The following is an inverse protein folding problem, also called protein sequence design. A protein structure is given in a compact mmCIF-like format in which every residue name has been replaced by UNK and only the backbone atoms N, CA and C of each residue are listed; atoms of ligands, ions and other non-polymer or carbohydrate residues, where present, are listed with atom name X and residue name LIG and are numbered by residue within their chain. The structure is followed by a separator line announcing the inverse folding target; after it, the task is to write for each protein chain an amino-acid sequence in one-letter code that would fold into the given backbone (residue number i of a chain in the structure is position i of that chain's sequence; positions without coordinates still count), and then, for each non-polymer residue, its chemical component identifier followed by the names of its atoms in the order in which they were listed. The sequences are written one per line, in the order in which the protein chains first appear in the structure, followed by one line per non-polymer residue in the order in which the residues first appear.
data_IF_197135370641
#
_entry.id   IF_197135370641
#
_cell.length_a   1.000
_cell.length_b   1.000
_cell.length_c   1.000
_cell.angle_alpha   90.00
_cell.angle_beta   90.00
_cell.angle_gamma   90.00
#
_symmetry.space_group_name_H-M   'P 1'
#
loop_
_entity.id
_entity.type
_entity.pdbx_description
1 polymer ?
#
# COMPACT_ATOMS: atom_id res chain seq x y z
N UNK A 1 13.46 17.92 4.10
CA UNK A 1 13.90 19.36 3.97
C UNK A 1 12.62 20.12 4.37
N UNK A 2 11.62 19.74 4.08
CA UNK A 2 10.95 20.70 4.58
C UNK A 2 9.49 20.11 6.12
N UNK A 3 9.88 18.95 6.58
CA UNK A 3 9.03 17.81 7.64
C UNK A 3 10.13 18.27 8.99
N UNK A 4 11.26 18.58 8.41
CA UNK A 4 12.61 18.49 9.91
C UNK A 4 12.46 19.93 10.57
N UNK A 5 12.35 21.33 9.71
CA UNK A 5 11.98 22.17 9.99
C UNK A 5 10.76 22.55 10.98
N UNK A 6 9.68 22.34 10.72
CA UNK A 6 8.20 22.03 11.15
C UNK A 6 8.24 21.48 12.50
N UNK A 7 8.72 20.53 12.83
CA UNK A 7 9.07 19.45 13.96
C UNK A 7 7.99 17.86 13.51
N UNK A 8 7.88 18.01 12.26
CA UNK A 8 6.92 17.13 11.92
C UNK A 8 7.50 15.56 11.21
N UNK A 9 9.19 15.71 11.56
CA UNK A 9 10.25 14.53 11.42
C UNK A 9 11.18 14.87 12.36
N UNK A 10 12.06 13.32 12.84
CA UNK A 10 12.98 13.63 13.75
C UNK A 10 14.02 12.53 13.31
N UNK A 11 15.51 13.11 14.00
CA UNK A 11 16.15 12.07 13.22
C UNK A 11 16.48 10.89 14.72
N UNK A 12 16.50 9.48 14.05
CA UNK A 12 15.95 8.34 14.93
C UNK A 12 17.67 7.53 14.61
N UNK A 13 18.28 7.36 16.35
CA UNK A 13 19.35 6.31 16.51
C UNK A 13 19.27 4.90 17.01
N UNK A 14 17.71 4.82 16.46
CA UNK A 14 17.09 3.22 17.01
C UNK A 14 17.83 2.20 16.47
N UNK A 15 18.28 0.78 16.32
CA UNK A 15 18.56 -0.22 15.41
C UNK A 15 17.51 -1.10 15.51
N UNK A 16 17.19 -1.56 14.28
CA UNK A 16 16.51 -2.37 13.83
C UNK A 16 16.53 -4.06 15.41
N UNK A 17 17.91 -4.24 15.78
CA UNK A 17 18.03 -5.27 16.75
C UNK A 17 17.39 -4.98 17.50
N UNK A 18 17.64 -3.30 18.35
CA UNK A 18 17.28 -2.85 19.78
C UNK A 18 15.38 -2.50 19.88
N UNK A 19 14.70 -2.11 17.92
CA UNK A 19 12.98 -2.43 18.38
C UNK A 19 12.90 -3.63 18.30
N UNK A 20 13.03 -4.57 18.38
CA UNK A 20 13.05 -5.97 17.85
C UNK A 20 12.81 -6.50 19.39
N UNK A 21 14.04 -6.22 20.10
CA UNK A 21 14.11 -6.89 21.36
C UNK A 21 13.28 -6.53 22.33
N UNK A 22 12.86 -4.46 21.73
CA UNK A 22 12.07 -4.28 23.12
C UNK A 22 10.22 -4.97 22.75
N UNK A 23 9.91 -5.74 21.96
CA UNK A 23 8.82 -6.22 20.97
C UNK A 23 8.58 -7.55 20.66
N UNK A 24 9.55 -8.41 21.40
CA UNK A 24 9.55 -10.07 21.45
C UNK A 24 8.31 -10.85 20.33
N UNK A 25 7.25 -10.54 21.48
CA UNK A 25 5.89 -10.94 20.96
C UNK A 25 5.09 -10.43 19.63
N UNK A 26 5.69 -9.10 19.62
CA UNK A 26 4.98 -8.65 17.82
C UNK A 26 5.34 -8.96 17.15
N UNK A 27 4.91 -10.06 16.50
CA UNK A 27 5.43 -10.75 15.10
C UNK A 27 5.23 -9.81 13.87
N UNK A 28 6.29 -9.53 13.27
CA UNK A 28 5.73 -8.11 12.10
C UNK A 28 5.45 -9.08 10.98
N UNK A 29 4.16 -9.16 10.68
CA UNK A 29 3.96 -9.65 9.40
C UNK A 29 3.50 -8.15 8.28
N UNK A 30 5.12 -8.17 8.09
CA UNK A 30 4.82 -7.21 6.90
C UNK A 30 5.76 -5.65 8.07
N UNK A 31 7.10 -5.87 7.32
CA UNK A 31 8.05 -4.31 7.23
C UNK A 31 7.92 -3.17 8.61
N UNK A 32 6.90 -3.12 9.47
CA UNK A 32 7.56 -2.08 10.45
C UNK A 32 7.06 -2.56 12.02
N UNK A 33 7.78 -2.77 12.59
CA UNK A 33 7.88 -2.58 13.86
C UNK A 33 7.90 -1.32 14.74
N UNK A 34 6.85 -1.84 15.86
CA UNK A 34 6.65 -0.39 16.44
C UNK A 34 7.22 0.43 16.93
N UNK A 35 7.42 2.03 16.49
CA UNK A 35 8.17 2.62 17.33
C UNK A 35 7.95 3.08 18.79
N UNK A 36 8.86 2.97 20.04
CA UNK A 36 8.46 3.33 21.21
C UNK A 36 8.35 4.75 21.30
N UNK A 37 8.99 6.08 20.53
CA UNK A 37 8.70 6.79 20.27
C UNK A 37 10.32 7.53 21.48
N UNK A 38 10.92 6.44 21.40
CA UNK A 38 12.83 6.74 22.01
C UNK A 38 13.56 7.77 22.07
N UNK A 39 13.26 8.48 20.59
CA UNK A 39 14.16 9.30 19.83
C UNK A 39 13.35 10.70 19.72
N UNK A 40 12.48 10.28 19.91
CA UNK A 40 10.77 11.84 19.23
C UNK A 40 11.46 12.73 19.83
N UNK A 41 12.13 13.34 20.89
CA UNK A 41 11.92 14.22 21.64
C UNK A 41 13.73 14.50 21.39
N UNK A 42 14.41 13.78 21.87
CA UNK A 42 16.01 14.08 21.01
C UNK A 42 16.43 12.84 20.78
N UNK A 43 17.71 12.67 20.16
CA UNK A 43 18.43 11.46 19.54
C UNK A 43 19.12 11.03 20.59
N UNK A 44 18.95 9.69 20.98
CA UNK A 44 19.64 8.88 22.07
C UNK A 44 20.98 8.45 22.08
N UNK A 45 21.42 8.90 20.37
CA UNK A 45 22.65 8.43 19.73
C UNK A 45 23.07 9.39 19.23
N UNK A 46 23.53 10.55 19.08
CA UNK A 46 24.11 11.40 18.58
C UNK A 46 25.07 11.29 17.11
N UNK A 47 26.00 10.32 18.06
CA UNK A 47 27.22 10.12 17.07
C UNK A 47 27.11 8.87 15.64
N UNK A 48 25.26 8.23 16.16
CA UNK A 48 25.67 7.11 15.39
C UNK A 48 24.81 7.41 14.06
N UNK A 49 24.53 6.75 12.75
CA UNK A 49 24.44 7.37 11.06
C UNK A 49 22.59 7.71 11.79
N UNK A 50 21.75 8.29 11.92
CA UNK A 50 20.59 8.14 12.06
C UNK A 50 19.81 8.07 10.90
N UNK A 51 18.56 7.21 10.97
CA UNK A 51 17.22 7.37 10.25
C UNK A 51 16.45 8.55 10.33
N UNK A 52 15.72 9.16 9.45
CA UNK A 52 14.83 10.21 10.02
C UNK A 52 13.16 9.62 9.73
N UNK A 53 12.53 9.91 11.01
CA UNK A 53 11.09 9.31 11.13
C UNK A 53 10.11 10.41 10.92
N UNK A 54 9.41 9.69 10.39
CA UNK A 54 7.63 11.00 10.24
C UNK A 54 7.33 10.98 11.80
N UNK A 55 6.79 12.24 12.26
CA UNK A 55 6.64 12.39 13.83
C UNK A 55 4.51 12.36 13.68
N UNK A 56 3.97 11.01 13.67
CA UNK A 56 2.16 10.50 13.70
C UNK A 56 1.90 11.42 14.28
N UNK A 57 0.85 12.16 14.11
CA UNK A 57 -0.21 13.13 15.24
C UNK A 57 -0.80 12.29 16.01
N UNK A 58 -1.70 12.54 16.83
CA UNK A 58 -2.38 11.54 17.89
C UNK A 58 -3.65 11.44 17.40
N UNK A 59 -3.77 11.58 16.36
CA UNK A 59 -5.86 11.48 15.82
C UNK A 59 -5.87 10.50 14.62
N UNK A 60 -6.98 9.95 15.01
CA UNK A 60 -7.44 8.64 13.60
C UNK A 60 -7.50 9.35 12.29
N UNK A 61 -6.83 8.67 11.08
CA UNK A 61 -6.93 8.60 10.11
C UNK A 61 -8.01 8.60 9.50
N UNK A 62 -9.18 8.92 9.03
CA UNK A 62 -10.59 8.56 8.24
C UNK A 62 -10.24 8.72 6.93
N UNK A 63 -10.55 7.63 6.00
CA UNK A 63 -10.75 8.30 4.40
C UNK A 63 -11.85 7.03 3.92
N UNK A 64 -12.37 7.40 3.00
CA UNK A 64 -13.35 6.50 2.01
C UNK A 64 -12.31 5.74 1.07
N UNK A 65 -12.34 4.46 1.03
CA UNK A 65 -12.11 3.81 -0.32
C UNK A 65 -13.22 3.35 -0.95
N UNK A 66 -13.10 3.75 -2.10
CA UNK A 66 -14.13 3.52 -2.95
C UNK A 66 -14.55 1.92 -3.32
N UNK A 67 -13.81 1.47 -2.72
CA UNK A 67 -13.80 -0.52 -2.64
C UNK A 67 -13.98 -0.64 -1.90
N UNK A 68 -13.22 -0.74 -0.92
CA UNK A 68 -13.45 -0.90 0.99
C UNK A 68 -14.26 -0.17 1.49
N UNK A 69 -14.52 0.93 1.24
CA UNK A 69 -16.02 1.52 2.48
C UNK A 69 -14.78 2.73 3.13
N UNK A 70 -15.48 3.28 4.00
CA UNK A 70 -14.86 4.02 5.24
C UNK A 70 -14.44 2.92 5.93
N UNK A 71 -12.89 3.73 6.05
CA UNK A 71 -11.74 3.17 6.70
C UNK A 71 -11.24 4.40 8.25
N UNK A 72 -10.91 3.40 9.24
CA UNK A 72 -10.43 4.48 10.02
C UNK A 72 -9.21 3.85 10.94
N UNK A 73 -7.95 4.64 10.96
CA UNK A 73 -6.57 3.94 11.40
C UNK A 73 -6.16 4.76 12.16
N UNK A 74 -5.80 4.49 13.74
CA UNK A 74 -5.63 5.18 14.64
C UNK A 74 -4.00 4.38 14.03
N UNK A 75 -3.20 5.48 13.50
CA UNK A 75 -1.73 5.00 13.58
C UNK A 75 -0.78 5.18 14.59
N UNK A 76 -1.24 5.83 15.77
CA UNK A 76 0.00 5.68 17.19
C UNK A 76 -0.51 4.04 17.77
N UNK A 77 -1.65 3.32 17.49
CA UNK A 77 -1.88 2.24 17.64
C UNK A 77 -0.98 0.69 16.59
N UNK A 78 -1.00 1.26 15.66
CA UNK A 78 -0.50 0.86 14.50
C UNK A 78 1.04 1.38 13.72
N UNK A 79 2.35 1.16 14.72
CA UNK A 79 3.40 0.89 14.09
C UNK A 79 3.87 2.76 14.80
N UNK A 80 2.84 3.61 14.76
CA UNK A 80 3.47 4.70 15.34
C UNK A 80 4.35 6.18 14.55
N UNK A 81 5.48 6.24 14.72
CA UNK A 81 6.65 7.08 14.15
C UNK A 81 6.90 6.32 13.55
N UNK A 82 6.73 6.27 11.95
CA UNK A 82 7.58 5.83 10.80
C UNK A 82 8.26 6.11 9.92
N UNK A 83 9.60 4.99 9.61
CA UNK A 83 10.60 5.99 8.67
C UNK A 83 10.43 6.29 7.30
N UNK A 84 10.80 7.59 7.12
CA UNK A 84 10.54 8.44 5.33
C UNK A 84 11.97 8.32 5.16
N UNK A 85 13.04 8.34 5.83
CA UNK A 85 14.45 8.23 5.20
C UNK A 85 15.68 7.06 5.79
N UNK A 86 15.97 6.04 5.51
CA UNK A 86 16.52 5.29 5.98
C UNK A 86 17.77 5.55 6.55
N UNK A 87 18.86 5.02 7.17
CA UNK A 87 20.26 5.33 7.17
C UNK A 87 21.40 5.26 6.29
N UNK A 88 20.92 4.28 5.48
CA UNK A 88 21.91 4.42 4.37
C UNK A 88 21.58 5.40 2.98
N UNK A 89 20.60 6.58 3.30
CA UNK A 89 19.98 7.57 2.76
C UNK A 89 19.42 7.20 1.88
N UNK A 90 18.44 6.19 1.74
CA UNK A 90 17.77 5.49 0.77
C UNK A 90 16.01 6.40 1.53
N UNK A 91 15.18 6.67 0.31
CA UNK A 91 14.08 7.14 0.79
C UNK A 91 13.17 5.74 1.57
N UNK A 92 12.12 6.08 1.77
CA UNK A 92 10.98 4.88 2.46
C UNK A 92 9.72 4.92 1.48
N UNK A 93 9.69 3.87 0.67
CA UNK A 93 8.31 3.97 0.21
C UNK A 93 7.24 5.07 0.22
N UNK A 94 6.56 4.93 1.68
CA UNK A 94 5.93 5.90 2.56
C UNK A 94 5.68 7.34 1.48
N UNK A 95 7.00 7.80 1.60
CA UNK A 95 7.46 9.29 1.26
C UNK A 95 7.84 9.43 0.09
N UNK A 96 8.41 8.40 -0.86
CA UNK A 96 8.75 8.72 -2.31
C UNK A 96 6.90 8.59 -2.84
N UNK A 97 6.05 7.26 -2.50
CA UNK A 97 5.17 7.29 -3.85
C UNK A 97 4.33 8.78 -3.51
N UNK A 98 4.37 9.58 -1.79
CA UNK A 98 3.55 10.55 -2.16
C UNK A 98 4.03 11.73 -2.98
N UNK A 99 5.20 11.67 -2.33
CA UNK A 99 6.15 12.79 -3.69
C UNK A 99 5.65 12.83 -5.22
N UNK A 100 5.88 11.73 -5.85
CA UNK A 100 6.13 11.19 -7.23
C UNK A 100 4.26 11.17 -7.76
N UNK A 101 3.13 10.49 -6.85
CA UNK A 101 2.05 10.84 -6.88
C UNK A 101 1.65 12.38 -6.89
N UNK A 102 2.27 12.95 -6.26
CA UNK A 102 1.91 14.50 -5.83
C UNK A 102 2.19 15.43 -7.30
N UNK A 103 4.05 14.62 -7.55
CA UNK A 103 4.49 15.74 -8.54
C UNK A 103 3.91 14.97 -10.64
N UNK A 104 3.29 14.02 -10.23
CA UNK A 104 2.32 13.22 -11.35
C UNK A 104 1.26 13.65 -11.42
N UNK A 105 0.83 14.59 -10.56
CA UNK A 105 -1.16 14.86 -10.31
C UNK A 105 -2.12 14.02 -10.53
N UNK A 106 -1.41 12.64 -9.81
CA UNK A 106 -2.45 11.74 -9.55
C UNK A 106 -3.60 12.02 -8.71
N UNK A 107 -5.16 11.84 -9.47
CA UNK A 107 -5.89 11.73 -8.89
C UNK A 107 -6.54 10.52 -8.30
N UNK A 108 -6.33 9.70 -8.74
CA UNK A 108 -6.64 8.22 -8.23
C UNK A 108 -5.70 7.21 -8.37
N UNK A 109 -5.51 6.26 -7.23
CA UNK A 109 -5.02 5.61 -6.77
C UNK A 109 -5.17 4.60 -6.79
N UNK A 110 -5.48 3.32 -7.64
CA UNK A 110 -5.56 2.08 -7.45
C UNK A 110 -4.91 1.10 -7.63
N UNK A 111 -4.80 0.33 -6.22
CA UNK A 111 -3.70 -0.71 -5.91
C UNK A 111 -4.55 -2.22 -5.46
N UNK A 112 -4.02 -2.81 -5.10
CA UNK A 112 -3.95 -4.08 -4.21
C UNK A 112 -4.31 -3.67 -2.75
N UNK A 113 -5.17 -4.36 -2.05
CA UNK A 113 -5.91 -4.18 -0.92
C UNK A 113 -4.69 -4.64 0.54
N UNK A 114 -3.39 -5.57 0.25
CA UNK A 114 -2.48 -5.55 0.99
C UNK A 114 -1.48 -4.25 1.14
N UNK A 115 -2.09 -3.00 0.52
CA UNK A 115 -1.48 -1.61 0.66
C UNK A 115 -2.17 -0.97 1.31
N UNK A 116 -3.18 -1.21 1.82
CA UNK A 116 -4.78 -0.74 2.72
C UNK A 116 -4.10 0.25 3.93
N UNK A 117 -3.46 -0.80 4.36
CA UNK A 117 -2.74 -0.62 5.69
C UNK A 117 -1.55 0.76 5.55
N UNK A 118 -1.04 0.97 4.41
CA UNK A 118 -0.13 1.85 4.14
C UNK A 118 -0.93 3.33 3.87
N UNK A 119 -1.89 3.43 3.47
CA UNK A 119 -2.83 4.70 2.95
C UNK A 119 -2.84 5.64 4.14
N UNK A 120 -2.84 5.14 5.57
CA UNK A 120 -3.23 6.28 6.26
C UNK A 120 -1.46 7.30 7.16
N UNK A 121 -1.18 6.34 6.64
CA UNK A 121 0.29 6.78 7.17
C UNK A 121 0.65 7.77 5.53
N UNK A 122 0.38 7.57 4.15
CA UNK A 122 0.74 8.15 3.20
C UNK A 122 -0.26 9.92 3.08
N UNK A 123 -1.64 9.46 3.93
CA UNK A 123 -2.40 10.35 4.02
C UNK A 123 -1.86 11.53 5.04
N UNK A 124 -1.05 11.46 6.09
CA UNK A 124 -0.74 12.08 7.20
C UNK A 124 0.36 12.73 6.58
N UNK A 125 1.20 12.36 5.53
CA UNK A 125 2.48 13.01 4.70
C UNK A 125 1.64 13.45 3.99
N UNK A 126 1.09 13.41 3.06
CA UNK A 126 0.31 14.44 2.12
C UNK A 126 0.12 15.45 2.47
N UNK A 127 -1.05 15.00 4.44
CA UNK A 127 -1.35 16.37 4.80
C UNK A 127 -0.16 17.56 5.32
N UNK A 128 0.80 16.76 6.11
CA UNK A 128 1.95 17.56 6.39
C UNK A 128 2.89 18.49 5.31
N UNK A 129 3.10 17.71 4.14
CA UNK A 129 2.95 18.81 3.22
C UNK A 129 2.75 19.64 2.48
N UNK A 130 1.63 20.03 2.71
CA UNK A 130 0.42 20.41 1.74
C UNK A 130 -0.01 19.44 0.69
N UNK A 131 0.31 19.03 0.32
CA UNK A 131 -0.34 18.02 -1.07
C UNK A 131 -1.83 17.50 -1.07
N UNK A 132 -2.06 17.47 -2.40
CA UNK A 132 -3.63 16.60 -2.51
C UNK A 132 -3.46 15.33 -2.27
N UNK A 133 -4.64 15.16 -1.35
CA UNK A 133 -4.68 13.24 -1.32
C UNK A 133 -5.58 13.10 -2.47
N UNK A 134 -5.80 11.63 -3.28
CA UNK A 134 -6.18 11.72 -4.40
C UNK A 134 -7.18 10.57 -3.60
N UNK A 135 -8.01 9.96 -4.34
CA UNK A 135 -8.90 9.03 -4.20
C UNK A 135 -8.52 7.64 -4.09
N UNK A 136 -8.96 6.78 -3.48
CA UNK A 136 -8.59 5.51 -2.99
C UNK A 136 -9.47 4.39 -3.54
N UNK A 137 -8.73 3.63 -3.94
CA UNK A 137 -9.87 2.16 -4.80
C UNK A 137 -8.73 0.96 -4.22
N UNK A 138 -9.00 0.04 -3.28
CA UNK A 138 -8.25 -0.99 -2.99
C UNK A 138 -8.63 -2.04 -3.55
N UNK A 139 -8.17 -3.10 -4.78
CA UNK A 139 -8.17 -3.88 -5.47
C UNK A 139 -8.14 -5.14 -4.52
N UNK A 140 -8.85 -6.70 -4.61
CA UNK A 140 -9.01 -7.54 -3.86
C UNK A 140 -7.33 -8.47 -4.36
N UNK A 141 -7.02 -8.79 -3.21
CA UNK A 141 -5.51 -9.60 -3.54
C UNK A 141 -5.49 -11.14 -3.82
N UNK A 142 -5.12 -11.21 -4.85
CA UNK A 142 -5.20 -12.41 -5.36
C UNK A 142 -4.74 -13.61 -4.73
N UNK A 143 -5.89 -14.87 -3.91
CA UNK A 143 -5.31 -16.05 -3.36
C UNK A 143 -5.25 -17.52 -3.96
N UNK A 144 -4.63 -18.29 -3.75
CA UNK A 144 -4.60 -19.51 -4.02
C UNK A 144 -6.46 -20.18 -3.25
N UNK A 145 -6.59 -21.33 -3.72
CA UNK A 145 -7.64 -21.69 -3.16
C UNK A 145 -8.02 -22.60 -1.35
N UNK A 146 -6.38 -22.18 -0.97
CA UNK A 146 -6.17 -22.18 0.32
C UNK A 146 -6.44 -21.10 1.18
N UNK A 147 -6.40 -19.80 0.55
CA UNK A 147 -6.06 -18.27 0.61
C UNK A 147 -5.59 -18.12 1.00
N UNK A 148 -3.87 -18.53 0.96
CA UNK A 148 -2.45 -17.94 0.85
C UNK A 148 -2.67 -17.16 -0.28
N UNK A 149 -1.86 -16.03 -0.25
CA UNK A 149 -1.85 -14.84 -1.02
C UNK A 149 -0.68 -15.30 -2.17
N UNK A 150 -0.94 -15.33 -3.23
CA UNK A 150 -0.32 -15.34 -4.55
C UNK A 150 0.99 -14.72 -4.35
N UNK A 151 2.23 -15.20 -4.25
CA UNK A 151 3.21 -14.10 -4.02
C UNK A 151 4.05 -14.73 -5.67
N UNK A 152 5.49 -13.56 -6.28
CA UNK A 152 6.28 -14.61 -7.03
C UNK A 152 7.14 -15.51 -6.02
N UNK A 153 7.35 -15.50 -5.19
CA UNK A 153 7.85 -17.22 -3.96
C UNK A 153 7.02 -18.14 -4.31
N UNK A 154 5.60 -17.78 -4.12
CA UNK A 154 5.29 -19.44 -3.94
C UNK A 154 4.61 -19.41 -5.93
N UNK A 155 5.48 -19.56 -6.87
CA UNK A 155 5.35 -19.81 -8.06
C UNK A 155 4.65 -19.85 -9.16
N UNK A 156 3.83 -18.57 -8.88
CA UNK A 156 3.02 -17.82 -9.57
C UNK A 156 4.15 -17.44 -11.11
N UNK A 157 3.07 -17.87 -12.39
CA UNK A 157 3.29 -18.15 -13.82
C UNK A 157 3.33 -16.29 -13.82
N UNK A 158 4.67 -16.47 -14.57
CA UNK A 158 4.59 -14.98 -15.61
C UNK A 158 3.46 -14.82 -16.67
N UNK A 159 2.61 -13.61 -17.02
CA UNK A 159 2.16 -13.30 -17.49
C UNK A 159 2.45 -14.02 -18.76
N UNK A 160 1.75 -14.75 -19.76
CA UNK A 160 1.85 -15.06 -21.23
C UNK A 160 1.78 -13.38 -22.10
N UNK A 161 2.89 -13.10 -22.48
CA UNK A 161 2.70 -11.75 -23.36
C UNK A 161 2.81 -12.43 -25.26
N UNK A 162 2.57 -13.72 -25.68
CA UNK A 162 2.30 -13.75 -26.64
C UNK A 162 1.31 -14.18 -26.67
N UNK A 163 0.24 -14.91 -25.49
CA UNK A 163 -1.10 -15.01 -26.04
C UNK A 163 -1.80 -14.47 -24.84
N UNK A 164 -2.09 -13.39 -24.70
CA UNK A 164 -2.82 -12.35 -23.59
C UNK A 164 -3.93 -12.88 -23.27
N UNK A 165 -4.71 -12.19 -24.43
CA UNK A 165 -6.31 -12.58 -24.38
C UNK A 165 -7.03 -13.09 -23.25
N UNK A 166 -6.22 -14.17 -23.51
CA UNK A 166 -6.54 -15.47 -21.63
C UNK A 166 -6.74 -15.19 -20.77
N UNK A 167 -5.53 -14.69 -20.57
CA UNK A 167 -5.13 -13.95 -18.97
C UNK A 167 -5.72 -13.08 -18.60
N UNK A 168 -6.28 -12.01 -19.64
CA UNK A 168 -7.10 -10.71 -19.08
C UNK A 168 -8.91 -11.05 -19.56
N UNK A 169 -9.28 -11.89 -19.69
CA UNK A 169 -10.57 -12.49 -19.64
C UNK A 169 -10.67 -13.44 -18.65
N UNK A 170 -9.50 -14.09 -17.59
CA UNK A 170 -9.11 -14.41 -16.47
C UNK A 170 -9.04 -13.46 -15.85
N UNK A 171 -8.75 -12.17 -15.55
CA UNK A 171 -8.11 -11.01 -14.63
C UNK A 171 -9.44 -10.16 -14.97
N UNK A 172 -10.47 -10.67 -16.09
CA UNK A 172 -11.74 -9.63 -15.98
C UNK A 172 -12.69 -10.26 -14.80
N UNK A 173 -12.61 -11.74 -14.90
CA UNK A 173 -13.29 -12.93 -14.37
C UNK A 173 -13.37 -12.65 -12.98
N UNK A 174 -11.31 -13.07 -12.61
CA UNK A 174 -11.48 -12.40 -11.45
C UNK A 174 -12.16 -11.11 -10.77
N UNK A 175 -11.55 -9.95 -11.08
CA UNK A 175 -12.24 -8.75 -11.14
C UNK A 175 -13.91 -8.58 -10.99
N UNK A 176 -14.92 -10.41 -11.10
CA UNK A 176 -15.91 -10.20 -10.92
C UNK A 176 -16.89 -9.21 -12.19
N UNK A 177 -17.05 -9.20 -13.56
CA UNK A 177 -16.81 -7.91 -14.61
C UNK A 177 -17.71 -9.27 -15.60
N UNK A 178 -17.37 -10.41 -15.09
CA UNK A 178 -18.50 -11.53 -15.91
C UNK A 178 -18.24 -11.25 -17.81
N UNK A 179 -17.03 -11.06 -18.17
CA UNK A 179 -16.77 -11.28 -19.74
C UNK A 179 -17.82 -12.22 -20.42
N UNK A 180 -18.27 -12.24 -21.21
CA UNK A 180 -18.51 -13.02 -22.10
C UNK A 180 -17.72 -14.55 -22.72
N UNK A 181 -18.23 -15.78 -22.74
CA UNK A 181 -17.06 -16.97 -22.68
C UNK A 181 -16.44 -16.64 -24.73
N UNK A 182 -17.21 -15.63 -25.46
CA UNK A 182 -16.45 -15.72 -26.40
C UNK A 182 -15.66 -15.01 -26.79
N UNK A 183 -15.81 -14.20 -26.15
CA UNK A 183 -13.80 -13.16 -25.79
C UNK A 183 -12.99 -13.74 -25.21
N UNK A 184 -13.09 -14.73 -24.91
CA UNK A 184 -11.89 -15.23 -24.38
C UNK A 184 -10.83 -15.45 -24.98
N UNK A 185 -10.77 -16.02 -26.54
CA UNK A 185 -9.88 -15.89 -27.95
C UNK A 185 -9.73 -14.92 -28.65
N UNK A 186 -10.63 -13.94 -28.71
CA UNK A 186 -10.88 -12.69 -29.32
C UNK A 186 -9.44 -11.61 -28.94
N UNK A 187 -9.10 -11.03 -30.01
CA UNK A 187 -8.03 -10.09 -29.78
C UNK A 187 -8.33 -9.18 -28.58
N UNK A 188 -6.99 -8.69 -27.76
CA UNK A 188 -7.33 -8.29 -26.63
C UNK A 188 -7.60 -6.57 -27.01
N UNK A 189 -7.62 -5.93 -28.24
CA UNK A 189 -8.32 -4.55 -28.26
C UNK A 189 -10.08 -4.95 -28.35
N UNK A 190 -10.34 -6.26 -29.09
CA UNK A 190 -11.57 -6.38 -28.31
C UNK A 190 -12.15 -6.14 -26.96
N UNK A 191 -11.61 -6.95 -26.17
CA UNK A 191 -11.36 -7.42 -24.98
C UNK A 191 -11.16 -6.11 -24.30
N UNK A 192 -10.43 -4.80 -24.25
CA UNK A 192 -9.96 -3.79 -23.67
C UNK A 192 -11.42 -2.98 -23.83
N UNK A 193 -11.98 -2.92 -25.08
CA UNK A 193 -13.57 -1.82 -25.37
C UNK A 193 -14.35 -2.49 -25.18
N UNK A 194 -14.93 -3.88 -24.68
CA UNK A 194 -15.76 -4.50 -24.00
C UNK A 194 -15.32 -3.79 -22.36
N UNK A 195 -14.33 -4.33 -21.84
CA UNK A 195 -13.82 -4.05 -20.21
C UNK A 195 -14.32 -2.18 -19.55
N UNK A 196 -13.94 -1.27 -20.97
CA UNK A 196 -13.81 -0.34 -20.53
C UNK A 196 -15.76 0.04 -20.70
N UNK A 197 -16.48 -0.04 -21.46
CA UNK A 197 -17.59 -0.28 -21.96
C UNK A 197 -18.29 -0.85 -20.39
N UNK A 198 -18.21 -2.04 -20.11
CA UNK A 198 -19.11 -2.55 -19.05
C UNK A 198 -18.23 -2.54 -17.67
N UNK A 199 -17.25 -1.77 -17.57
CA UNK A 199 -16.47 -1.93 -15.88
C UNK A 199 -17.57 -1.89 -14.71
N UNK A 200 -17.71 -2.08 -14.00
CA UNK A 200 -18.41 -2.28 -12.59
C UNK A 200 -17.31 -2.35 -11.44
N UNK A 201 -17.34 -1.42 -10.77
CA UNK A 201 -16.42 -1.32 -9.17
C UNK A 201 -17.62 -1.71 -8.15
N UNK A 202 -18.89 -2.02 -8.63
CA UNK A 202 -19.70 -2.46 -7.42
C UNK A 202 -19.50 -3.88 -7.06
N UNK A 203 -19.21 -5.09 -7.98
CA UNK A 203 -18.87 -6.04 -7.26
C UNK A 203 -17.62 -6.65 -6.79
N UNK A 204 -16.94 -5.49 -6.44
CA UNK A 204 -15.33 -5.36 -5.96
C UNK A 204 -15.64 -5.05 -4.72
N UNK A 205 -16.93 -4.36 -3.89
CA UNK A 205 -17.41 -3.88 -2.83
C UNK A 205 -16.86 -4.44 -1.40
N UNK A 206 -16.30 -4.62 -0.53
CA UNK A 206 -15.79 -4.76 0.80
C UNK A 206 -14.98 -5.92 0.47
N UNK A 207 -14.31 -6.55 -0.80
CA UNK A 207 -13.64 -7.48 -1.09
C UNK A 207 -12.04 -7.52 -0.86
N UNK A 208 -11.23 -7.87 -0.08
CA UNK A 208 -9.83 -7.66 0.15
C UNK A 208 -9.42 -8.94 -0.67
N UNK A 209 -10.19 -10.32 -0.70
CA UNK A 209 -8.89 -11.29 -0.91
C UNK A 209 -10.10 -11.98 -1.97
N UNK A 210 -9.74 -12.36 -2.96
CA UNK A 210 -10.13 -13.33 -3.99
C UNK A 210 -9.57 -14.48 -4.61
N UNK A 211 -10.24 -15.36 -4.66
CA UNK A 211 -9.66 -16.96 -5.08
C UNK A 211 -9.44 -16.73 -6.49
N UNK A 212 -8.31 -17.30 -6.98
CA UNK A 212 -8.28 -17.46 -8.33
C UNK A 212 -8.88 -18.61 -8.92
N UNK A 213 -10.30 -18.31 -9.85
CA UNK A 213 -10.99 -19.61 -10.10
C UNK A 213 -9.90 -20.59 -10.83
N UNK A 214 -9.47 -22.16 -10.83
CA UNK A 214 -8.97 -23.13 -11.19
C UNK A 214 -9.07 -23.09 -12.64
N UNK A 215 -10.24 -22.57 -12.95
CA UNK A 215 -10.92 -23.08 -14.17
C UNK A 215 -10.65 -22.18 -15.65
#
# INVERSE_FOLDING_TARGET
EQLLPKGLAFPCSCSRSELEAAQPTLRSDGDELHYPGWCRERVRQPDRPHAIRFRVPPTAVRFVDAIQGAQAFDLTAVGGDFVIRRRDGLYAYQLAVVVDDARQRITHVVRGADLLSSTPRQIVLQQALGLPTPMYAHLPVVTDTNGIKLSKSTGAAAINTDRPSGDLWRALRFLRQAPPPELRSAAVATLWEWAIEHWRVQPLHGLRYAAIDPT
#
